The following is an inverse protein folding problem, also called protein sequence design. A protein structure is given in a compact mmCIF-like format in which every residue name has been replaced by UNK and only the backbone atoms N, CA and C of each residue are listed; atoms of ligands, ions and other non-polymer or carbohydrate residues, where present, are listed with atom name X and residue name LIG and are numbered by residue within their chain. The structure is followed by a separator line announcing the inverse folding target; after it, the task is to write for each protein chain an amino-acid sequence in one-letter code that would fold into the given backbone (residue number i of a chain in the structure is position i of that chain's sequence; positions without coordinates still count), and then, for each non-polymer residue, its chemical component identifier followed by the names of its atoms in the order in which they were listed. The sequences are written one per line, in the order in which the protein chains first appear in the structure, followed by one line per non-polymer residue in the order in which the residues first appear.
data_IF_031739415333
#
_entry.id   IF_031739415333
#
_cell.length_a   1.000
_cell.length_b   1.000
_cell.length_c   1.000
_cell.angle_alpha   90.00
_cell.angle_beta   90.00
_cell.angle_gamma   90.00
#
_symmetry.space_group_name_H-M   'P 1'
#
loop_
_entity.id
_entity.type
_entity.pdbx_description
1 polymer ?
#
# COMPACT_ATOMS: atom_id res chain seq x y z
N UNK A 1 0.13 19.75 1.04
CA UNK A 1 1.24 20.15 -0.08
C UNK A 1 1.40 19.81 -1.15
N UNK A 2 2.45 20.56 -1.63
CA UNK A 2 2.54 20.58 -3.35
C UNK A 2 2.92 18.90 -2.81
N UNK A 3 3.31 18.51 -4.64
CA UNK A 3 2.97 17.16 -4.78
C UNK A 3 4.39 16.61 -4.59
N UNK A 4 5.37 17.36 -5.13
CA UNK A 4 6.94 16.80 -4.33
C UNK A 4 7.02 17.00 -3.24
N UNK A 5 6.68 17.41 -1.90
CA UNK A 5 6.51 17.50 -0.45
C UNK A 5 6.11 16.21 -0.19
N UNK A 6 4.74 15.58 -1.05
CA UNK A 6 3.95 14.72 -0.61
C UNK A 6 4.47 13.38 -1.28
N UNK A 7 5.10 13.06 -2.50
CA UNK A 7 6.17 12.22 -2.47
C UNK A 7 7.09 12.00 -1.60
N UNK A 8 8.11 12.81 -1.59
CA UNK A 8 9.40 12.72 -0.41
C UNK A 8 8.63 12.16 1.09
N UNK A 9 7.41 12.55 1.56
CA UNK A 9 7.16 11.96 3.00
C UNK A 9 6.11 10.31 2.15
N UNK A 10 5.74 10.09 0.94
CA UNK A 10 5.49 8.94 1.05
C UNK A 10 7.04 7.64 0.79
N UNK A 11 8.01 8.44 0.39
CA UNK A 11 9.23 8.08 0.20
C UNK A 11 9.78 7.48 1.71
N UNK A 12 9.56 8.41 2.49
CA UNK A 12 9.99 8.49 3.72
C UNK A 12 9.48 7.27 4.88
N UNK A 13 7.56 7.13 4.31
CA UNK A 13 6.57 6.32 5.34
C UNK A 13 7.05 5.28 4.48
N UNK A 14 7.51 4.99 3.20
CA UNK A 14 7.69 3.80 2.59
C UNK A 14 9.05 2.93 3.30
N UNK A 15 9.93 3.60 3.73
CA UNK A 15 11.07 2.83 4.73
C UNK A 15 10.93 2.48 5.99
N UNK A 16 10.30 3.69 6.58
CA UNK A 16 9.41 2.86 7.92
C UNK A 16 8.50 1.41 7.92
N UNK A 17 8.07 1.68 6.75
CA UNK A 17 6.99 0.11 6.71
C UNK A 17 8.74 -0.70 6.00
N UNK A 18 9.30 -0.44 5.30
CA UNK A 18 10.21 -1.58 5.14
C UNK A 18 11.01 -2.12 6.96
N UNK A 19 11.15 -1.09 7.32
CA UNK A 19 11.86 -1.46 8.64
C UNK A 19 10.99 -2.33 9.71
N UNK A 20 9.74 -1.90 9.84
CA UNK A 20 7.89 -2.90 10.30
C UNK A 20 8.17 -3.81 9.68
N UNK A 21 8.46 -4.35 8.80
CA UNK A 21 8.76 -5.22 7.90
C UNK A 21 9.61 -6.30 7.88
N UNK A 22 10.93 -6.02 8.65
CA UNK A 22 12.24 -6.62 9.06
C UNK A 22 12.16 -6.77 10.56
N UNK A 23 11.31 -5.82 11.01
CA UNK A 23 11.02 -6.31 12.32
C UNK A 23 9.97 -7.49 12.43
N UNK A 24 9.35 -7.91 11.82
CA UNK A 24 8.32 -8.69 11.82
C UNK A 24 8.74 -10.08 11.05
N UNK A 25 10.13 -10.34 10.59
CA UNK A 25 10.72 -10.60 9.73
C UNK A 25 10.38 -11.35 8.48
N UNK A 26 9.61 -10.49 8.03
CA UNK A 26 9.04 -10.68 6.60
C UNK A 26 9.45 -9.77 5.33
N UNK A 27 9.67 -10.58 4.29
CA UNK A 27 10.44 -10.01 2.94
C UNK A 27 8.80 -9.70 1.82
N UNK A 28 9.40 -8.83 1.17
CA UNK A 28 8.59 -8.11 -0.12
C UNK A 28 8.57 -7.00 -0.69
N UNK A 29 7.51 -6.56 -0.88
CA UNK A 29 7.28 -5.24 -1.48
C UNK A 29 6.02 -4.37 -0.66
N UNK A 30 6.28 -3.18 -0.74
CA UNK A 30 5.79 -1.94 0.04
C UNK A 30 5.17 -0.99 -0.80
N UNK A 31 3.97 -0.61 -1.08
CA UNK A 31 3.80 0.03 -2.33
C UNK A 31 2.67 1.29 -1.21
N UNK A 32 2.68 2.56 -1.94
CA UNK A 32 1.98 3.49 -1.27
C UNK A 32 1.56 4.53 -2.41
N UNK A 33 -0.62 4.77 -2.75
CA UNK A 33 -0.80 5.51 -2.95
C UNK A 33 -1.51 6.62 -2.72
N UNK A 34 -1.00 7.83 -2.80
CA UNK A 34 -1.91 9.01 -1.98
C UNK A 34 -2.26 10.25 -2.69
N UNK A 35 -3.55 11.06 -2.98
CA UNK A 35 -4.10 11.47 -3.54
C UNK A 35 -4.22 13.00 -2.81
N UNK A 36 -3.89 13.81 -3.38
CA UNK A 36 -3.25 15.26 -2.80
C UNK A 36 -4.99 15.81 -2.25
N UNK A 37 -4.29 16.53 -0.76
CA UNK A 37 -6.03 17.56 -0.90
C UNK A 37 -6.43 18.43 -1.92
N UNK A 38 -7.94 17.98 -2.00
CA UNK A 38 -8.24 19.34 -3.47
C UNK A 38 -8.21 18.33 -4.72
N UNK A 39 -7.42 17.62 -5.10
CA UNK A 39 -7.26 16.54 -6.11
C UNK A 39 -8.29 15.68 -6.38
N UNK A 40 -8.46 14.86 -7.87
CA UNK A 40 -9.82 14.45 -7.62
C UNK A 40 -9.49 12.67 -8.96
N UNK A 41 -8.46 12.95 -9.24
CA UNK A 41 -7.80 11.94 -10.14
C UNK A 41 -6.38 11.60 -9.98
N UNK A 42 -5.27 12.23 -9.59
CA UNK A 42 -4.22 12.15 -9.98
C UNK A 42 -3.16 12.23 -9.17
N UNK A 43 -3.18 10.44 -8.28
CA UNK A 43 -2.58 10.05 -7.07
C UNK A 43 -1.30 9.96 -7.91
N UNK A 44 -0.16 10.23 -6.62
CA UNK A 44 0.99 10.25 -6.60
C UNK A 44 1.20 9.12 -5.72
N UNK A 45 2.08 7.94 -6.73
CA UNK A 45 2.32 6.35 -6.05
C UNK A 45 3.87 6.24 -5.99
N UNK A 46 4.63 5.32 -5.29
CA UNK A 46 5.79 4.82 -4.76
C UNK A 46 5.84 3.57 -4.61
N UNK A 47 6.89 2.84 -4.58
CA UNK A 47 7.43 1.72 -3.68
C UNK A 47 8.87 1.34 -3.24
N UNK A 48 8.67 0.70 -2.45
CA UNK A 48 9.54 -0.06 -1.88
C UNK A 48 9.93 -1.31 -1.73
N UNK A 49 11.02 -2.51 -2.46
CA UNK A 49 11.25 -3.26 -2.36
C UNK A 49 11.86 -3.95 -0.48
N UNK A 50 11.63 -4.64 -0.11
CA UNK A 50 11.94 -5.40 1.06
C UNK A 50 12.66 -6.64 0.77
N UNK A 51 13.92 -6.84 0.16
CA UNK A 51 14.65 -7.52 0.10
C UNK A 51 14.55 -8.53 -1.25
N UNK A 52 13.06 -8.64 -1.43
CA UNK A 52 12.76 -9.14 -3.08
C UNK A 52 11.38 -8.78 -3.67
N UNK A 53 11.43 -8.77 -4.94
CA UNK A 53 10.43 -8.42 -5.83
C UNK A 53 9.32 -9.85 -6.26
N UNK A 54 10.07 -10.40 -5.60
CA UNK A 54 9.26 -11.80 -6.41
C UNK A 54 9.16 -13.16 -5.74
N UNK A 55 8.55 -14.34 -5.87
CA UNK A 55 8.73 -15.84 -5.14
C UNK A 55 8.33 -16.40 -6.03
N UNK A 56 9.72 -17.05 -6.24
CA UNK A 56 9.85 -18.02 -7.73
C UNK A 56 9.08 -19.53 -7.53
N UNK A 57 9.33 -19.65 -6.32
CA UNK A 57 8.82 -21.63 -5.59
C UNK A 57 7.12 -21.66 -5.31
N UNK A 58 6.69 -20.05 -5.09
CA UNK A 58 5.17 -19.96 -5.54
C UNK A 58 4.95 -19.26 -6.67
N UNK A 59 5.63 -18.85 -7.37
CA UNK A 59 5.08 -18.57 -8.62
C UNK A 59 4.70 -16.78 -8.64
N UNK A 60 4.86 -15.92 -7.41
CA UNK A 60 4.55 -14.90 -7.31
C UNK A 60 4.84 -13.78 -7.28
N UNK A 61 4.37 -12.41 -8.06
CA UNK A 61 4.96 -11.45 -8.65
C UNK A 61 4.30 -10.35 -7.38
N UNK A 62 5.73 -10.26 -6.22
CA UNK A 62 4.86 -9.46 -5.40
C UNK A 62 5.03 -8.37 -5.75
N UNK A 63 5.38 -7.46 -6.67
CA UNK A 63 5.71 -6.08 -6.92
C UNK A 63 3.58 -5.83 -7.76
N UNK A 64 3.59 -7.09 -8.41
CA UNK A 64 1.72 -7.29 -9.32
C UNK A 64 1.34 -7.17 -7.82
N UNK A 65 1.31 -7.88 -6.85
CA UNK A 65 0.42 -8.06 -6.46
C UNK A 65 0.00 -7.15 -5.17
N UNK A 66 1.17 -6.57 -4.69
CA UNK A 66 1.09 -5.28 -4.16
C UNK A 66 0.82 -3.99 -4.97
N UNK A 67 0.49 -4.10 -5.93
CA UNK A 67 -0.53 -2.97 -6.73
C UNK A 67 -1.60 -3.30 -6.82
N UNK A 68 -1.97 -4.44 -7.09
CA UNK A 68 -3.13 -4.64 -7.31
C UNK A 68 -4.13 -5.14 -6.32
N UNK A 69 -3.22 -5.11 -5.10
CA UNK A 69 -4.09 -4.75 -3.04
C UNK A 69 -4.33 -3.39 -3.19
N UNK A 70 -3.32 -2.55 -3.83
CA UNK A 70 -3.46 -1.18 -3.21
C UNK A 70 -4.87 -0.61 -4.62
N UNK A 71 -4.56 -1.07 -5.55
CA UNK A 71 -5.56 -0.64 -6.63
C UNK A 71 -7.02 -0.85 -5.91
N UNK A 72 -7.06 -2.08 -5.60
CA UNK A 72 -7.96 -2.62 -5.22
C UNK A 72 -9.15 -1.52 -4.16
N UNK A 73 -7.88 -1.23 -3.05
CA UNK A 73 -8.54 -0.62 -1.76
C UNK A 73 -8.74 1.14 -2.54
N UNK A 74 -7.63 1.30 -3.70
CA UNK A 74 -8.68 2.52 -3.96
C UNK A 74 -9.91 2.42 -4.79
N UNK A 75 -10.16 1.45 -5.36
CA UNK A 75 -11.19 1.33 -5.94
C UNK A 75 -12.08 1.52 -5.13
N UNK A 76 -12.40 0.66 -4.03
CA UNK A 76 -13.55 0.49 -2.98
C UNK A 76 -13.73 1.23 -1.99
N UNK A 77 -12.50 2.16 -2.20
CA UNK A 77 -12.42 3.01 -0.43
C UNK A 77 -12.38 2.13 0.96
N UNK A 78 -11.67 0.85 0.96
CA UNK A 78 -11.92 -0.01 2.12
C UNK A 78 -10.61 -0.63 1.74
N UNK A 79 -9.91 -1.40 2.62
CA UNK A 79 -8.84 -2.24 2.88
C UNK A 79 -9.22 -3.50 1.13
N UNK A 80 -8.69 -3.48 1.01
CA UNK A 80 -8.58 -5.08 0.12
C UNK A 80 -8.71 -6.40 0.27
N UNK A 81 -9.29 -7.39 -0.83
CA UNK A 81 -9.92 -8.41 -0.20
C UNK A 81 -11.47 -8.13 0.64
N UNK A 82 -11.92 -7.41 0.04
CA UNK A 82 -13.25 -6.57 0.45
C UNK A 82 -14.16 -7.78 -0.34
N UNK A 83 -15.13 -8.39 0.37
CA UNK A 83 -15.97 -9.46 0.01
C UNK A 83 -17.28 -8.86 -1.03
N UNK A 84 -17.68 -7.55 -0.02
CA UNK A 84 -18.61 -7.12 -1.01
C UNK A 84 -18.63 -6.25 -2.11
N UNK A 85 -17.72 -6.33 -2.54
CA UNK A 85 -17.00 -5.17 -3.70
C UNK A 85 -16.82 -6.46 -4.77
N UNK A 86 -17.69 -6.22 -6.09
CA UNK A 86 -17.26 -7.09 -7.54
C UNK A 86 -16.18 -6.61 -8.17
N UNK A 87 -15.08 -7.41 -8.03
CA UNK A 87 -14.00 -7.45 -8.64
C UNK A 87 -14.07 -7.25 -9.58
N UNK A 88 -13.14 -6.17 -9.69
CA UNK A 88 -13.00 -5.59 -11.65
C UNK A 88 -11.40 -6.29 -12.22
N UNK A 89 -11.34 -6.26 -13.67
CA UNK A 89 -10.02 -7.14 -14.28
C UNK A 89 -8.88 -6.03 -13.46
N UNK A 90 -8.01 -7.07 -13.03
CA UNK A 90 -6.83 -6.30 -12.34
C UNK A 90 -6.36 -6.50 -10.98
N UNK A 91 -7.90 -6.82 -10.46
CA UNK A 91 -7.83 -6.94 -8.63
C UNK A 91 -7.87 -8.44 -8.71
N UNK A 92 -7.01 -9.03 -7.63
CA UNK A 92 -6.25 -9.86 -6.91
C UNK A 92 -7.92 -10.66 -5.50
N UNK A 93 -8.40 -9.63 -5.31
CA UNK A 93 -9.33 -10.27 -3.71
C UNK A 93 -8.15 -10.51 -2.71
N UNK A 94 -7.37 -10.11 -2.62
CA UNK A 94 -6.34 -10.18 -1.86
C UNK A 94 -6.12 -9.48 -0.82
N UNK A 95 -5.87 -9.75 0.58
CA UNK A 95 -5.97 -9.27 1.83
C UNK A 95 -4.30 -8.32 1.44
N UNK A 96 -4.58 -7.29 2.57
CA UNK A 96 -3.22 -6.85 2.41
C UNK A 96 -2.82 -5.57 2.26
N UNK A 97 -3.83 -4.61 1.49
CA UNK A 97 -3.54 -3.50 1.29
C UNK A 97 -5.17 -2.67 2.32
N UNK A 98 -4.91 -1.79 2.79
CA UNK A 98 -5.25 -0.68 3.93
C UNK A 98 -5.31 0.64 3.08
N UNK A 99 -6.90 1.38 3.38
CA UNK A 99 -7.12 2.64 2.45
C UNK A 99 -8.11 3.59 4.03
N UNK A 100 -7.43 5.10 3.81
CA UNK A 100 -7.76 5.95 4.54
C UNK A 100 -7.89 6.90 3.93
N UNK A 101 -9.12 7.61 4.79
CA UNK A 101 -9.18 9.14 3.94
C UNK A 101 -9.02 10.17 5.68
N UNK A 102 -8.41 11.17 5.18
CA UNK A 102 -7.62 11.81 6.27
C UNK A 102 -7.47 13.39 6.07
N UNK A 103 -7.57 13.95 6.50
CA UNK A 103 -7.42 15.57 6.47
C UNK A 103 -8.00 16.18 4.92
N UNK A 104 -9.15 15.78 4.15
CA UNK A 104 -8.77 15.06 2.84
C UNK A 104 -8.14 15.05 1.70
N UNK A 105 -7.28 14.40 2.30
CA UNK A 105 -6.55 12.90 1.29
C UNK A 105 -6.82 12.02 1.57
N UNK A 106 -6.63 11.01 0.03
CA UNK A 106 -7.12 10.14 0.25
C UNK A 106 -5.68 8.89 0.30
N UNK A 107 -5.46 8.05 1.14
CA UNK A 107 -4.39 7.31 0.87
C UNK A 107 -4.56 5.46 0.94
N UNK A 108 -3.92 4.55 0.05
CA UNK A 108 -3.95 3.72 -0.17
C UNK A 108 -1.95 3.08 0.18
N UNK A 109 -1.93 1.96 1.20
CA UNK A 109 -1.03 1.60 1.22
C UNK A 109 -1.27 0.10 1.12
N UNK A 110 0.03 -0.67 0.71
CA UNK A 110 -0.57 -2.38 0.77
C UNK A 110 1.25 -2.82 0.51
N UNK A 111 1.13 -4.22 1.35
CA UNK A 111 2.42 -4.67 1.19
C UNK A 111 1.62 -6.13 0.96
N UNK A 112 3.04 -7.16 -0.41
CA UNK A 112 2.76 -8.68 0.08
C UNK A 112 4.41 -9.26 0.05
N UNK A 113 4.14 -10.18 0.34
CA UNK A 113 5.12 -11.02 0.54
C UNK A 113 5.04 -12.07 1.96
N UNK A 114 3.72 -11.80 3.10
CA UNK A 114 4.51 -12.61 4.22
C UNK A 114 2.29 -13.08 4.05
N UNK A 115 1.77 -13.59 5.38
CA UNK A 115 0.56 -13.95 4.89
C UNK A 115 -0.15 -12.28 5.69
N UNK A 116 -1.88 -12.38 4.70
CA UNK A 116 -2.53 -11.43 4.74
C UNK A 116 -3.00 -10.73 5.98
N UNK A 117 -2.38 -11.13 6.67
CA UNK A 117 -2.71 -10.00 8.37
C UNK A 117 -1.63 -9.63 8.39
N UNK A 118 -0.17 -10.18 8.45
CA UNK A 118 1.45 -9.54 8.65
C UNK A 118 1.21 -7.93 7.20
N UNK A 119 0.53 -8.83 5.78
CA UNK A 119 0.90 -7.97 4.88
C UNK A 119 0.04 -6.62 5.31
N UNK A 120 -1.50 -6.64 5.88
CA UNK A 120 -2.12 -5.58 6.26
C UNK A 120 -1.63 -5.13 7.67
N UNK A 121 -1.12 -5.47 8.16
CA UNK A 121 -0.55 -4.80 9.21
C UNK A 121 0.78 -3.78 9.01
N UNK A 122 1.61 -4.23 8.41
CA UNK A 122 2.51 -3.41 7.80
C UNK A 122 1.52 -2.43 6.79
N UNK A 123 0.55 -2.34 6.09
CA UNK A 123 0.01 -1.31 5.16
C UNK A 123 -0.52 -0.33 6.17
N UNK A 124 -1.45 -1.18 7.63
CA UNK A 124 -1.69 0.22 8.20
C UNK A 124 -0.57 0.96 8.71
N UNK A 125 0.25 0.20 9.69
CA UNK A 125 1.41 0.73 9.91
C UNK A 125 2.15 2.12 9.19
N UNK A 126 1.85 2.01 7.39
CA UNK A 126 2.19 2.92 6.73
C UNK A 126 1.03 3.89 6.51
N UNK A 127 0.25 3.89 6.66
CA UNK A 127 -0.96 4.79 6.87
C UNK A 127 -0.87 5.31 8.19
N UNK A 128 -0.78 4.70 9.19
CA UNK A 128 -0.51 5.46 10.85
C UNK A 128 0.66 6.82 10.64
N UNK A 129 1.86 6.25 9.91
CA UNK A 129 3.28 7.17 9.44
C UNK A 129 2.73 7.99 8.98
N UNK A 130 1.87 8.06 7.27
CA UNK A 130 1.35 8.99 6.47
C UNK A 130 0.43 9.96 7.58
N UNK A 131 -0.30 9.42 8.51
CA UNK A 131 -0.92 10.58 8.79
C UNK A 131 0.04 11.66 9.84
N UNK A 132 0.94 10.93 9.84
CA UNK A 132 1.68 12.22 10.87
C UNK A 132 2.57 12.94 10.23
N UNK A 133 2.96 12.70 8.76
CA UNK A 133 3.13 13.64 7.62
C UNK A 133 2.42 14.72 6.88
N UNK A 134 1.17 14.53 7.58
CA UNK A 134 0.16 15.10 6.90
C UNK A 134 -0.61 16.26 8.11
#
# INVERSE_FOLDING_TARGET
MTNEELRSSIVKVLEEMKNKAHDMGIKGVAVASVLNKGESVDWIGEMKVVDTPFNFNEGWNLVGIAWAKCAEAMATEADSGNPDHKAILGECGFVGGAYEEYKGYKMSFAFSGALSEEDLEVAKYGIEKMKQEL
#
